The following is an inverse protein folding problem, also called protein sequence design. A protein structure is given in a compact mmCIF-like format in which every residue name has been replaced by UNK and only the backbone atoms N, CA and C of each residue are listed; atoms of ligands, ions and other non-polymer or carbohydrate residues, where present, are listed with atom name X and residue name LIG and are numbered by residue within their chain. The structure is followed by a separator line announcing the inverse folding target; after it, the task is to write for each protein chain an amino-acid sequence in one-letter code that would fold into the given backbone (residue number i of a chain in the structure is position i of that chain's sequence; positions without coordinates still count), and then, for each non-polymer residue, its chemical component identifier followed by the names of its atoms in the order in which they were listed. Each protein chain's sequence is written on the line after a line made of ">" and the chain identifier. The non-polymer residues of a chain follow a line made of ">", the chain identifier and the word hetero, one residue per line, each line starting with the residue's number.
data_IF_985764770652
#
_entry.id   IF_985764770652
#
_cell.length_a   1.000
_cell.length_b   1.000
_cell.length_c   1.000
_cell.angle_alpha   90.00
_cell.angle_beta   90.00
_cell.angle_gamma   90.00
#
_symmetry.space_group_name_H-M   'P 1'
#
loop_
_entity.id
_entity.type
_entity.pdbx_description
1 polymer ?
#
# COMPACT_ATOMS: atom_id res chain seq x y z
N UNK A 1 3.21 -48.12 -44.24
CA UNK A 1 3.29 -47.46 -43.01
C UNK A 1 4.68 -46.20 -43.37
N UNK A 2 3.44 -45.16 -42.76
CA UNK A 2 4.02 -43.46 -43.00
C UNK A 2 4.66 -43.08 -42.22
N UNK A 3 5.88 -42.99 -41.83
CA UNK A 3 6.13 -42.17 -40.39
C UNK A 3 5.44 -40.89 -40.37
N UNK A 4 5.51 -40.70 -39.05
CA UNK A 4 4.75 -38.93 -38.81
C UNK A 4 6.04 -37.89 -38.34
N UNK A 5 6.60 -36.80 -39.13
CA UNK A 5 7.25 -35.82 -38.76
C UNK A 5 7.16 -35.53 -37.84
N UNK A 6 7.20 -35.52 -36.45
CA UNK A 6 7.69 -34.89 -35.17
C UNK A 6 8.10 -33.22 -35.33
N UNK A 7 6.88 -32.08 -35.76
CA UNK A 7 7.95 -31.09 -35.24
C UNK A 7 8.15 -30.34 -33.86
N UNK A 8 9.38 -30.25 -33.48
CA UNK A 8 10.25 -29.61 -32.15
C UNK A 8 10.30 -28.20 -32.51
N UNK A 9 9.22 -28.01 -32.30
CA UNK A 9 8.47 -26.40 -31.90
C UNK A 9 9.99 -26.13 -30.77
N UNK A 10 11.11 -25.64 -31.25
CA UNK A 10 11.99 -24.56 -29.85
C UNK A 10 10.87 -23.78 -28.99
N UNK A 11 10.45 -24.05 -27.90
CA UNK A 11 10.49 -23.02 -27.24
C UNK A 11 11.43 -22.38 -27.30
N UNK A 12 12.12 -21.15 -27.30
CA UNK A 12 12.52 -20.13 -27.15
C UNK A 12 11.96 -19.37 -25.56
N UNK A 13 12.67 -19.64 -24.81
CA UNK A 13 12.24 -18.55 -23.35
C UNK A 13 12.67 -17.50 -23.30
N UNK A 14 11.99 -16.63 -23.75
CA UNK A 14 12.84 -15.10 -24.22
C UNK A 14 12.67 -14.43 -22.71
N UNK A 15 13.97 -14.71 -21.73
CA UNK A 15 13.98 -14.15 -20.83
C UNK A 15 14.79 -12.62 -20.96
N UNK A 16 13.74 -11.66 -20.76
CA UNK A 16 14.18 -10.42 -20.94
C UNK A 16 14.15 -9.52 -19.61
N UNK A 17 14.64 -8.70 -18.81
CA UNK A 17 14.41 -7.89 -18.18
C UNK A 17 14.93 -8.27 -17.02
N UNK A 18 15.81 -8.51 -16.34
CA UNK A 18 16.57 -8.48 -14.78
C UNK A 18 17.37 -7.95 -14.49
N UNK A 19 17.34 -6.21 -15.08
CA UNK A 19 18.41 -5.33 -14.49
C UNK A 19 18.24 -3.85 -14.49
N UNK A 20 17.15 -3.26 -14.38
CA UNK A 20 16.52 -2.28 -14.44
C UNK A 20 15.16 -2.14 -14.30
N UNK A 21 14.76 -3.49 -13.88
CA UNK A 21 13.06 -3.73 -13.36
C UNK A 21 12.96 -3.70 -11.59
N UNK A 22 14.33 -4.05 -11.03
CA UNK A 22 14.04 -4.47 -9.19
C UNK A 22 13.42 -3.00 -8.72
N UNK A 23 14.10 -1.29 -9.34
CA UNK A 23 14.46 0.01 -8.68
C UNK A 23 12.63 0.00 -8.84
N UNK A 24 12.04 -0.52 -9.21
CA UNK A 24 10.42 -0.01 -10.27
C UNK A 24 9.48 -1.12 -9.54
N UNK A 25 9.70 -2.36 -9.09
CA UNK A 25 9.29 -3.65 -8.64
C UNK A 25 8.25 -2.94 -8.06
N UNK A 26 8.07 -2.49 -6.51
CA UNK A 26 6.90 -1.82 -6.26
C UNK A 26 6.38 -0.32 -6.37
N UNK A 27 5.26 0.08 -6.45
CA UNK A 27 4.64 1.23 -6.12
C UNK A 27 3.42 1.38 -6.05
N UNK A 28 2.65 2.64 -6.42
CA UNK A 28 1.06 2.65 -6.12
C UNK A 28 0.19 1.97 -7.73
N UNK A 29 0.86 1.07 -7.67
CA UNK A 29 0.09 -0.02 -9.26
C UNK A 29 -1.19 0.04 -9.49
N UNK A 30 -2.36 0.27 -8.57
CA UNK A 30 -3.49 0.41 -8.37
C UNK A 30 -3.88 1.48 -8.38
N UNK A 31 -3.83 2.21 -9.91
CA UNK A 31 -4.72 3.50 -9.80
C UNK A 31 -6.14 3.50 -9.90
N UNK A 32 -7.28 2.68 -9.29
CA UNK A 32 -8.45 3.23 -9.01
C UNK A 32 -8.47 2.80 -7.91
N UNK A 33 -7.63 3.28 -6.79
CA UNK A 33 -7.96 3.43 -5.27
C UNK A 33 -7.31 4.53 -4.93
N UNK A 34 -7.69 5.14 -3.79
CA UNK A 34 -6.88 6.51 -3.41
C UNK A 34 -5.80 6.16 -2.55
N UNK A 35 -5.66 5.15 -2.26
CA UNK A 35 -3.88 4.65 -2.36
C UNK A 35 -3.66 3.47 -1.97
N UNK A 36 -3.22 2.39 -2.78
CA UNK A 36 -2.64 0.89 -2.73
C UNK A 36 -1.27 0.67 -3.38
N UNK A 37 -0.80 0.00 -3.13
CA UNK A 37 0.65 -0.90 -3.44
C UNK A 37 0.37 -2.17 -3.97
N UNK A 38 1.56 -2.31 -5.28
CA UNK A 38 1.26 -3.75 -5.70
C UNK A 38 2.56 -3.96 -6.10
N UNK A 39 3.09 -4.64 -6.00
CA UNK A 39 4.26 -4.98 -6.64
C UNK A 39 3.98 -5.43 -8.30
N UNK A 40 5.11 -5.26 -9.69
CA UNK A 40 4.88 -5.34 -10.63
C UNK A 40 5.29 -7.04 -11.22
N UNK A 41 4.75 -7.91 -10.06
CA UNK A 41 4.20 -9.37 -10.34
C UNK A 41 2.55 -9.69 -10.31
N UNK A 42 2.36 -10.51 -10.78
CA UNK A 42 1.05 -11.17 -11.31
C UNK A 42 0.91 -12.13 -9.89
N UNK A 43 0.02 -11.92 -9.70
CA UNK A 43 -1.08 -12.91 -8.69
C UNK A 43 0.50 -12.61 -7.15
N UNK A 44 0.10 -11.78 -6.83
CA UNK A 44 1.27 -11.58 -5.24
C UNK A 44 0.47 -10.39 -4.66
N UNK A 45 0.99 -9.60 -3.67
CA UNK A 45 0.73 -9.14 -2.26
C UNK A 45 0.00 -7.99 -2.79
N UNK A 46 -0.54 -7.50 -2.31
CA UNK A 46 -1.61 -6.61 -2.50
C UNK A 46 -1.87 -5.87 -1.25
N UNK A 47 -1.88 -4.72 -1.57
CA UNK A 47 -2.34 -3.52 -0.09
C UNK A 47 -3.28 -2.13 -0.68
N UNK A 48 -3.92 -1.67 0.64
CA UNK A 48 -4.97 -0.37 -0.13
C UNK A 48 -5.24 0.14 1.45
N UNK A 49 -5.55 1.12 1.17
CA UNK A 49 -6.43 2.12 2.30
C UNK A 49 -7.99 2.23 2.26
N UNK A 50 -8.39 2.30 3.54
CA UNK A 50 -9.74 2.43 3.32
C UNK A 50 -10.03 3.26 4.35
N UNK A 51 -11.25 4.38 4.57
CA UNK A 51 -11.46 5.12 5.41
C UNK A 51 -12.78 5.40 5.69
N UNK A 52 -13.51 5.83 6.41
CA UNK A 52 -14.88 6.47 6.79
C UNK A 52 -14.88 6.65 7.93
N UNK A 53 -15.93 8.09 7.73
CA UNK A 53 -16.65 8.86 9.35
C UNK A 53 -16.46 8.24 10.14
N UNK A 54 -16.43 7.91 11.54
CA UNK A 54 -17.45 7.73 12.68
C UNK A 54 -18.66 8.75 13.56
N UNK A 55 -19.07 9.27 13.12
CA UNK A 55 -19.99 10.06 12.78
C UNK A 55 -21.05 9.72 13.47
N UNK A 56 -21.34 8.66 12.62
CA UNK A 56 -23.10 8.07 12.12
C UNK A 56 -22.79 6.66 11.87
N UNK A 57 -23.77 5.44 11.70
CA UNK A 57 -23.52 4.23 11.83
C UNK A 57 -23.67 4.27 9.85
N UNK A 58 -24.65 5.44 9.11
CA UNK A 58 -24.79 5.42 7.85
C UNK A 58 -23.12 5.90 7.39
N UNK A 59 -22.38 6.24 7.97
CA UNK A 59 -20.94 5.99 7.46
C UNK A 59 -20.13 5.39 6.95
N UNK A 60 -20.31 4.15 7.59
CA UNK A 60 -19.87 3.20 6.68
C UNK A 60 -20.07 2.56 5.41
N UNK A 61 -21.25 3.41 5.20
CA UNK A 61 -21.75 2.83 3.71
C UNK A 61 -21.26 4.07 2.77
N UNK A 62 -20.42 4.93 3.35
CA UNK A 62 -19.52 6.15 2.33
C UNK A 62 -18.27 6.25 2.38
N UNK A 63 -18.02 4.70 2.53
CA UNK A 63 -16.18 4.54 2.89
C UNK A 63 -15.68 4.59 1.49
N UNK A 64 -14.32 5.79 1.73
CA UNK A 64 -13.29 5.88 0.82
C UNK A 64 -12.50 4.32 0.30
N UNK A 65 -12.82 4.29 -0.64
CA UNK A 65 -11.75 3.29 -1.20
C UNK A 65 -11.05 3.29 -2.74
N UNK A 66 -12.02 2.87 -3.77
CA UNK A 66 -11.86 3.49 -5.19
C UNK A 66 -11.88 4.75 -5.42
N UNK A 67 -11.08 5.62 -6.38
CA UNK A 67 -11.10 6.75 -6.99
C UNK A 67 -13.14 7.12 -7.49
N UNK A 68 -13.92 7.34 -6.78
CA UNK A 68 -15.42 7.54 -7.22
C UNK A 68 -15.49 9.16 -7.38
N UNK A 69 -15.96 9.33 -8.21
CA UNK A 69 -16.35 10.68 -8.28
C UNK A 69 -17.95 11.12 -7.60
N UNK A 70 -18.28 10.25 -6.79
CA UNK A 70 -19.28 10.67 -5.92
C UNK A 70 -18.95 10.89 -5.08
N UNK A 71 -17.66 10.46 -4.48
CA UNK A 71 -17.51 10.64 -3.09
C UNK A 71 -17.35 12.33 -2.86
N UNK A 72 -16.92 13.44 -3.79
CA UNK A 72 -16.94 14.57 -3.24
C UNK A 72 -15.78 15.42 -2.79
N UNK A 73 -14.44 14.49 -2.92
CA UNK A 73 -13.39 14.68 -2.23
C UNK A 73 -12.84 16.05 -3.18
N UNK A 74 -12.38 16.51 -1.92
CA UNK A 74 -12.49 18.33 -2.41
C UNK A 74 -10.79 18.17 -3.07
N UNK A 75 -9.88 17.35 -2.84
CA UNK A 75 -9.15 16.96 -3.43
C UNK A 75 -8.67 15.70 -3.30
N UNK A 76 -7.89 15.23 -4.61
CA UNK A 76 -6.92 13.50 -4.28
C UNK A 76 -5.84 13.69 -5.10
N UNK A 77 -4.67 14.04 -4.70
CA UNK A 77 -3.68 13.97 -5.71
C UNK A 77 -1.92 13.79 -5.36
N UNK A 78 -1.39 13.33 -5.92
CA UNK A 78 0.23 13.25 -5.94
C UNK A 78 1.44 14.60 -6.10
N UNK A 79 1.00 15.18 -4.89
CA UNK A 79 2.13 16.90 -4.58
C UNK A 79 3.22 16.17 -5.11
N UNK A 80 4.08 15.52 -4.66
CA UNK A 80 5.31 14.70 -5.46
C UNK A 80 5.42 13.46 -5.56
N UNK A 81 6.09 13.37 -6.87
CA UNK A 81 5.84 11.64 -7.26
C UNK A 81 7.28 11.59 -8.04
N UNK A 82 8.20 10.33 -7.41
CA UNK A 82 9.66 10.27 -8.21
C UNK A 82 9.99 8.90 -8.20
N UNK A 83 11.02 8.82 -8.57
CA UNK A 83 11.16 6.91 -8.80
C UNK A 83 11.56 6.42 -7.48
N UNK A 84 11.80 7.09 -6.48
CA UNK A 84 11.74 6.59 -5.22
C UNK A 84 10.68 7.01 -4.40
N UNK A 85 9.79 7.44 -4.30
CA UNK A 85 8.58 7.50 -3.80
C UNK A 85 7.58 9.00 -3.72
N UNK A 86 6.84 8.84 -2.97
CA UNK A 86 6.16 10.34 -3.07
C UNK A 86 5.18 10.49 -1.67
N UNK A 87 4.47 12.04 -1.89
CA UNK A 87 3.49 12.33 -1.20
C UNK A 87 2.17 12.88 -1.99
N UNK A 88 1.35 12.11 -1.18
CA UNK A 88 -0.20 11.96 -2.14
C UNK A 88 -0.92 12.93 -1.04
N UNK A 89 -1.70 13.95 -1.04
CA UNK A 89 -2.84 14.81 -0.50
C UNK A 89 -4.24 14.61 -0.62
N UNK A 90 -5.12 13.92 0.34
CA UNK A 90 -6.70 13.88 0.21
C UNK A 90 -6.82 14.52 1.37
N UNK A 91 -8.18 15.80 0.41
CA UNK A 91 -9.11 16.70 1.63
C UNK A 91 -10.56 16.24 1.44
N UNK A 92 -10.80 15.54 2.28
CA UNK A 92 -12.21 14.71 2.57
C UNK A 92 -13.10 15.84 3.29
N UNK A 93 -13.44 16.72 2.81
CA UNK A 93 -14.67 18.06 3.42
C UNK A 93 -15.46 17.18 4.48
N UNK A 94 -16.55 16.54 3.96
CA UNK A 94 -17.63 15.27 4.50
C UNK A 94 -17.11 15.21 5.76
N UNK A 95 -15.57 14.18 6.14
CA UNK A 95 -15.22 13.72 7.44
C UNK A 95 -14.16 14.80 8.19
N UNK A 96 -14.28 16.01 7.33
CA UNK A 96 -13.00 17.20 8.19
C UNK A 96 -12.27 16.94 8.35
N UNK A 97 -11.17 16.20 6.98
CA UNK A 97 -9.76 14.94 7.24
C UNK A 97 -8.79 15.56 6.09
N UNK A 98 -7.76 15.76 6.17
CA UNK A 98 -6.53 15.69 5.31
C UNK A 98 -5.73 14.94 5.54
N UNK A 99 -5.89 13.80 4.49
CA UNK A 99 -4.79 12.59 4.58
C UNK A 99 -3.95 13.00 3.79
N UNK A 100 -2.75 12.81 4.40
CA UNK A 100 -1.70 13.09 3.76
C UNK A 100 -1.16 11.25 3.86
N UNK A 101 -0.30 10.51 2.50
CA UNK A 101 -0.23 9.77 2.46
C UNK A 101 1.22 9.57 1.64
N UNK A 102 2.41 9.28 2.49
CA UNK A 102 4.04 8.99 2.18
C UNK A 102 4.05 7.77 1.52
N UNK A 103 4.71 7.44 0.55
CA UNK A 103 5.52 5.76 -0.07
C UNK A 103 6.80 6.40 -0.32
N UNK A 104 7.54 5.52 0.28
CA UNK A 104 9.15 5.23 -0.08
C UNK A 104 9.68 3.74 -0.45
N UNK A 105 10.21 3.73 -1.00
CA UNK A 105 11.62 2.76 -1.56
C UNK A 105 12.20 2.89 -0.98
N UNK A 106 12.73 1.15 -0.61
CA UNK A 106 14.44 1.32 -0.15
C UNK A 106 14.56 0.28 -0.85
N UNK A 107 15.77 0.70 -1.69
CA UNK A 107 16.68 -0.15 -2.94
C UNK A 107 17.44 -1.65 -1.69
N UNK A 108 17.29 -2.88 -2.53
CA UNK A 108 18.07 -3.82 -2.16
C UNK A 108 17.25 -5.21 -2.04
N UNK A 109 18.23 -6.14 -1.92
CA UNK A 109 17.58 -8.05 -1.86
C UNK A 109 17.59 -8.09 -3.95
N UNK A 110 16.81 -9.39 -3.79
CA UNK A 110 16.26 -10.01 -5.48
C UNK A 110 15.04 -9.16 -5.42
N UNK A 111 14.61 -8.90 -4.40
CA UNK A 111 13.23 -8.94 -4.75
C UNK A 111 12.49 -7.35 -4.89
N UNK A 112 12.85 -6.52 -5.22
CA UNK A 112 12.99 -5.01 -5.64
C UNK A 112 12.84 -4.58 -4.18
N UNK A 113 13.46 -4.40 -3.09
CA UNK A 113 13.85 -4.20 -1.65
C UNK A 113 12.99 -3.93 -0.84
N UNK A 114 12.70 -3.01 -0.34
CA UNK A 114 12.06 -2.76 0.72
C UNK A 114 10.97 -1.80 0.84
N UNK A 115 10.01 -1.05 1.34
CA UNK A 115 8.86 -0.42 0.99
C UNK A 115 8.71 0.10 2.31
N UNK A 116 7.94 1.71 2.80
CA UNK A 116 7.29 2.30 3.99
C UNK A 116 6.09 2.73 2.99
N UNK A 117 5.31 2.99 3.92
CA UNK A 117 4.04 3.73 4.05
C UNK A 117 3.55 4.58 4.97
N UNK A 118 3.67 5.54 5.52
CA UNK A 118 3.28 6.49 6.35
C UNK A 118 1.69 7.04 6.05
N UNK A 119 0.59 7.12 6.69
CA UNK A 119 -0.66 7.56 6.52
C UNK A 119 -0.60 8.45 8.04
N UNK A 120 -0.84 9.63 6.97
CA UNK A 120 -1.20 10.97 8.07
C UNK A 120 -2.18 11.50 7.94
N UNK A 121 -3.01 12.13 9.27
CA UNK A 121 -4.23 12.55 8.95
C UNK A 121 -4.36 14.09 10.20
N UNK A 122 -4.76 14.71 9.92
CA UNK A 122 -5.30 16.18 10.11
C UNK A 122 -6.36 16.93 10.05
N UNK A 123 -7.13 17.58 10.80
CA UNK A 123 -8.47 18.51 10.59
C UNK A 123 -8.21 19.22 9.42
N UNK A 124 -9.40 19.30 8.51
CA UNK A 124 -9.21 20.48 7.84
C UNK A 124 -9.67 21.52 8.69
N UNK A 125 -10.12 21.68 9.66
CA UNK A 125 -11.04 22.84 10.24
C UNK A 125 -10.91 22.09 12.01
N UNK A 126 -10.04 22.90 12.48
CA UNK A 126 -9.30 22.82 14.13
C UNK A 126 -10.32 23.16 15.19
N UNK A 127 -11.43 23.33 14.88
CA UNK A 127 -12.96 23.88 15.48
C UNK A 127 -14.06 22.48 15.40
N UNK A 128 -13.66 21.93 14.42
CA UNK A 128 -14.88 20.86 14.27
C UNK A 128 -14.13 19.31 14.54
N UNK A 129 -14.65 18.39 14.74
CA UNK A 129 -14.20 17.28 15.35
C UNK A 129 -13.69 16.36 14.33
N UNK A 130 -12.92 15.52 13.77
CA UNK A 130 -12.21 15.41 12.98
C UNK A 130 -12.26 13.60 13.57
N UNK A 131 -13.30 12.16 12.68
CA UNK A 131 -13.64 11.34 13.26
C UNK A 131 -13.54 10.55 11.78
N UNK A 132 -12.35 9.59 12.04
CA UNK A 132 -12.39 8.35 10.99
C UNK A 132 -11.68 7.40 11.49
N UNK A 133 -12.22 6.30 11.16
CA UNK A 133 -11.63 4.94 10.91
C UNK A 133 -10.78 4.92 9.87
N UNK A 134 -9.61 4.13 9.86
CA UNK A 134 -8.30 4.02 8.71
C UNK A 134 -8.47 2.51 8.50
N UNK A 135 -8.55 1.90 7.53
CA UNK A 135 -7.94 -0.03 7.75
C UNK A 135 -7.08 0.42 6.38
N UNK A 136 -5.83 0.03 6.96
CA UNK A 136 -4.85 -0.67 6.00
C UNK A 136 -5.04 -2.06 5.64
N UNK A 137 -5.10 -2.33 4.73
CA UNK A 137 -5.09 -4.19 4.53
C UNK A 137 -4.14 -4.40 3.60
N UNK A 138 -3.76 -6.10 3.71
CA UNK A 138 -2.93 -6.68 2.94
C UNK A 138 -3.95 -8.08 2.96
N UNK A 139 -3.35 -8.39 1.02
CA UNK A 139 -4.45 -9.51 0.54
C UNK A 139 -3.36 -10.03 -0.41
N UNK A 140 -3.18 -11.80 0.00
CA UNK A 140 -2.23 -11.67 -1.24
C UNK A 140 -3.12 -12.91 -2.65
N UNK A 141 -2.76 -12.30 -3.71
CA UNK A 141 -3.49 -13.02 -4.54
C UNK A 141 -2.84 -14.02 -5.16
N UNK A 142 -2.60 -15.05 -5.62
CA UNK A 142 -2.43 -16.45 -5.79
C UNK A 142 -1.59 -17.48 -4.25
N UNK A 143 -0.52 -18.23 -4.40
CA UNK A 143 -0.36 -18.87 -3.79
C UNK A 143 0.60 -18.20 -3.06
N UNK A 144 0.63 -18.66 -1.97
CA UNK A 144 1.16 -18.04 -0.50
C UNK A 144 0.99 -18.14 0.74
N UNK A 145 1.30 -17.27 1.77
CA UNK A 145 0.33 -17.28 3.40
C UNK A 145 0.78 -15.62 3.40
N UNK A 146 -0.06 -15.26 4.36
CA UNK A 146 0.24 -14.32 5.82
C UNK A 146 -0.34 -14.48 6.66
N UNK A 147 0.83 -15.20 7.87
CA UNK A 147 0.28 -14.89 9.17
C UNK A 147 0.62 -13.53 10.26
N UNK A 148 -0.10 -13.72 11.08
CA UNK A 148 0.07 -12.70 12.32
C UNK A 148 1.04 -13.38 13.30
N UNK A 149 2.10 -12.82 13.26
CA UNK A 149 2.81 -13.21 14.56
C UNK A 149 2.83 -12.61 15.98
N UNK A 150 1.89 -11.37 15.56
CA UNK A 150 2.09 -10.77 17.42
C UNK A 150 0.36 -11.47 17.60
N UNK A 151 0.74 -11.32 18.89
CA UNK A 151 -0.48 -12.44 19.74
C UNK A 151 -1.68 -11.59 19.65
N UNK A 152 -2.40 -12.31 19.78
CA UNK A 152 -4.28 -11.54 19.86
C UNK A 152 -4.78 -10.96 21.22
N UNK A 153 -5.50 -9.43 21.00
CA UNK A 153 -5.85 -9.14 22.53
C UNK A 153 -7.34 -8.82 22.29
N UNK A 154 -8.19 -9.14 22.94
CA UNK A 154 -9.50 -8.49 23.07
C UNK A 154 -9.72 -7.39 23.20
N UNK A 155 -8.86 -6.19 23.65
CA UNK A 155 -8.93 -5.27 24.25
C UNK A 155 -8.23 -4.40 22.54
N UNK A 156 -8.03 -4.83 22.07
CA UNK A 156 -6.79 -4.58 20.67
C UNK A 156 -5.40 -4.50 20.99
N UNK A 157 -4.70 -4.25 19.59
CA UNK A 157 -3.48 -4.09 20.13
C UNK A 157 -2.60 -3.33 20.37
N UNK A 158 -1.63 -3.33 21.12
CA UNK A 158 -0.82 -2.20 21.61
C UNK A 158 0.66 -2.39 21.25
N UNK A 159 1.48 -1.37 20.47
CA UNK A 159 2.58 -1.29 19.61
C UNK A 159 2.33 -1.90 18.12
N UNK A 160 4.22 -2.45 17.74
CA UNK A 160 4.22 -2.77 16.77
C UNK A 160 3.17 -4.09 16.53
N UNK A 161 2.22 -4.21 15.14
CA UNK A 161 2.02 -4.91 14.88
C UNK A 161 2.83 -5.93 13.90
N UNK A 162 3.08 -7.18 13.85
CA UNK A 162 4.54 -7.87 12.77
C UNK A 162 3.37 -9.25 12.06
N UNK A 163 3.58 -9.30 11.06
CA UNK A 163 3.21 -10.05 9.71
C UNK A 163 4.41 -10.69 9.34
N UNK A 164 4.80 -12.27 9.17
CA UNK A 164 5.04 -12.95 8.20
C UNK A 164 4.31 -13.37 7.33
N UNK A 165 4.75 -13.32 6.32
CA UNK A 165 4.33 -13.90 4.62
C UNK A 165 5.48 -14.38 3.82
N UNK A 166 5.04 -15.25 2.79
CA UNK A 166 5.74 -15.82 1.77
C UNK A 166 4.51 -16.35 0.70
N UNK A 167 5.76 -15.68 -0.43
CA UNK A 167 5.45 -16.20 -1.96
C UNK A 167 5.96 -16.59 -2.97
N UNK A 168 5.95 -17.30 -3.67
CA UNK A 168 7.28 -18.10 -4.85
C UNK A 168 7.64 -16.87 -5.33
N UNK A 169 7.23 -15.58 -5.90
CA UNK A 169 8.10 -14.62 -6.45
C UNK A 169 8.38 -13.32 -5.52
N UNK A 170 8.19 -13.87 -4.23
CA UNK A 170 9.05 -12.54 -3.56
C UNK A 170 9.94 -12.98 -2.16
N UNK A 171 9.69 -14.39 -1.85
CA UNK A 171 10.15 -15.27 -0.94
C UNK A 171 9.22 -14.70 0.50
N UNK A 172 9.98 -15.14 1.46
CA UNK A 172 10.12 -14.44 2.95
C UNK A 172 9.49 -13.59 2.83
N UNK A 173 8.36 -12.45 3.75
CA UNK A 173 8.47 -11.18 3.86
C UNK A 173 8.09 -10.83 5.22
N UNK A 174 8.64 -9.75 5.71
CA UNK A 174 7.56 -9.28 6.99
C UNK A 174 7.03 -8.29 6.57
N UNK A 175 5.63 -7.99 7.27
CA UNK A 175 5.32 -6.51 7.51
C UNK A 175 5.27 -6.21 8.61
N UNK A 176 5.13 -4.94 9.04
CA UNK A 176 5.15 -4.05 10.47
C UNK A 176 4.57 -3.19 10.33
N UNK A 177 3.48 -2.97 11.01
CA UNK A 177 2.23 -2.28 11.24
C UNK A 177 2.62 -1.24 12.52
N UNK A 178 3.65 0.33 12.63
CA UNK A 178 3.53 0.76 14.00
C UNK A 178 2.78 2.19 13.65
N UNK A 179 2.20 2.36 15.26
CA UNK A 179 1.68 3.73 15.28
C UNK A 179 2.88 5.07 14.95
N UNK A 180 2.50 5.36 14.37
CA UNK A 180 3.66 7.09 14.10
C UNK A 180 3.49 7.80 15.88
N UNK A 181 4.87 8.20 15.89
CA UNK A 181 4.76 8.79 16.91
C UNK A 181 4.25 10.55 16.41
N UNK A 182 2.96 10.95 17.48
CA UNK A 182 2.25 12.08 17.32
C UNK A 182 3.49 13.18 17.36
N UNK A 183 5.04 13.53 17.11
CA UNK A 183 5.68 14.45 17.43
C UNK A 183 5.44 15.26 16.40
N UNK A 184 4.59 16.60 17.83
CA UNK A 184 4.57 18.50 16.79
C UNK A 184 5.21 18.99 16.33
N UNK A 185 6.73 18.59 16.09
CA UNK A 185 7.83 19.31 16.51
C UNK A 185 8.96 18.00 15.43
N UNK A 186 9.23 17.61 13.82
CA UNK A 186 10.15 17.30 13.54
C UNK A 186 10.74 18.36 12.67
N UNK A 187 11.51 18.85 13.34
CA UNK A 187 12.23 19.63 12.33
C UNK A 187 13.12 18.95 11.25
N UNK A 188 13.71 19.34 10.14
CA UNK A 188 13.61 18.33 9.17
C UNK A 188 15.69 17.80 9.04
N UNK A 189 15.55 16.80 9.50
CA UNK A 189 16.55 16.07 9.22
C UNK A 189 17.21 16.15 7.70
N UNK A 190 18.11 17.45 8.12
CA UNK A 190 18.98 17.85 7.16
C UNK A 190 20.18 16.75 6.86
N UNK A 191 19.76 16.14 5.80
CA UNK A 191 21.08 15.02 5.29
C UNK A 191 22.01 15.96 4.80
N UNK A 192 23.77 15.71 5.45
CA UNK A 192 24.69 16.04 4.50
C UNK A 192 25.29 14.68 3.62
#
# INVERSE_FOLDING_TARGET
>A
MVLPWILLISFVSAVLSSTTNDTLLWGPYRPNLYFGLRPRIPQSLMTGLLWFGTHDYASVTRTRHSCEQADELKTYTWTKFTREGGTQVIEDTLNNVRLTTEFLRIPGGVHGGSWAARIKGKPLDTTRASRISTIFYFGLEGIGGIDMETDEDENGLEGPVKFSGSTPQLDDFVIRVEDGMLKPDLVEANFE
#
